data_IF_999806383788
#
_entry.id   IF_999806383788
#
_cell.length_a   1.000
_cell.length_b   1.000
_cell.length_c   1.000
_cell.angle_alpha   90.00
_cell.angle_beta   90.00
_cell.angle_gamma   90.00
#
_symmetry.space_group_name_H-M   'P 1'
#
loop_
_entity.id
_entity.type
_entity.pdbx_description
1 polymer ?
#
# COMPACT_ATOMS: atom_id res chain seq x y z
N UNK A 1 6.21 1.05 -2.41
CA UNK A 1 6.15 -0.31 -3.55
C UNK A 1 5.58 -1.35 -3.22
N UNK A 2 4.52 -1.65 -4.29
CA UNK A 2 3.82 -2.58 -4.03
C UNK A 2 4.28 -3.73 -5.13
N UNK A 3 4.53 -5.06 -4.91
CA UNK A 3 5.06 -6.18 -5.33
C UNK A 3 4.16 -7.70 -4.55
N UNK A 4 3.53 -8.81 -5.98
CA UNK A 4 3.00 -9.91 -6.04
C UNK A 4 4.46 -10.70 -5.81
N UNK A 5 4.38 -11.39 -4.57
CA UNK A 5 5.66 -11.89 -4.17
C UNK A 5 5.77 -13.40 -5.17
N UNK A 6 4.57 -14.23 -5.56
CA UNK A 6 4.81 -15.33 -6.16
C UNK A 6 5.34 -15.25 -7.26
N UNK A 7 5.62 -14.07 -8.32
CA UNK A 7 5.82 -13.70 -9.44
C UNK A 7 6.79 -12.62 -9.81
N UNK A 8 7.12 -11.35 -8.33
CA UNK A 8 7.98 -10.54 -7.98
C UNK A 8 7.30 -9.59 -9.19
N UNK A 9 6.07 -9.26 -9.60
CA UNK A 9 5.80 -8.47 -10.65
C UNK A 9 5.60 -7.21 -9.41
N UNK A 10 6.46 -5.62 -9.99
CA UNK A 10 5.77 -4.68 -9.40
C UNK A 10 4.38 -4.10 -10.17
N UNK A 11 3.13 -3.54 -8.37
CA UNK A 11 2.23 -3.65 -9.10
C UNK A 11 1.74 -2.15 -8.79
N UNK A 12 2.51 -1.43 -8.04
CA UNK A 12 1.89 -0.02 -8.07
C UNK A 12 2.99 0.34 -7.10
N UNK A 13 3.41 1.75 -6.97
CA UNK A 13 4.68 2.52 -6.66
C UNK A 13 4.24 4.36 -6.22
N UNK A 14 4.51 4.34 -5.22
CA UNK A 14 4.40 5.65 -4.58
C UNK A 14 5.55 6.62 -4.73
N UNK A 15 5.21 7.52 -5.47
CA UNK A 15 7.02 8.33 -4.88
C UNK A 15 6.13 10.04 -4.11
N UNK A 16 7.57 10.04 -3.41
CA UNK A 16 7.57 10.90 -2.51
C UNK A 16 7.57 12.19 -2.51
N UNK A 17 6.60 12.63 -2.31
CA UNK A 17 6.63 14.33 -2.07
C UNK A 17 7.84 15.28 -1.94
N UNK A 18 8.45 16.17 -3.02
CA UNK A 18 9.59 17.32 -1.97
C UNK A 18 8.87 17.87 -0.72
N UNK A 19 9.96 18.20 0.05
CA UNK A 19 9.64 17.96 1.54
C UNK A 19 9.79 16.71 1.88
N UNK A 20 10.10 16.79 3.43
CA UNK A 20 10.21 15.68 4.00
C UNK A 20 8.98 14.88 4.43
N UNK A 21 7.95 14.61 3.89
CA UNK A 21 6.80 14.13 3.85
C UNK A 21 6.82 12.48 4.52
N UNK A 22 5.60 12.39 5.29
CA UNK A 22 6.21 10.69 5.61
C UNK A 22 5.45 9.51 4.72
N UNK A 23 6.18 8.21 4.61
CA UNK A 23 5.77 7.57 3.03
C UNK A 23 4.13 7.46 3.59
N UNK A 24 3.91 7.11 4.48
CA UNK A 24 2.31 7.14 4.82
C UNK A 24 1.47 7.97 3.98
N UNK A 25 2.16 9.53 4.00
CA UNK A 25 1.49 10.56 3.08
C UNK A 25 1.53 10.41 1.35
N UNK A 26 2.78 9.83 1.03
CA UNK A 26 3.08 9.50 -0.17
C UNK A 26 2.26 7.72 -0.79
N UNK A 27 1.77 6.94 0.25
CA UNK A 27 1.08 5.48 -0.20
C UNK A 27 -0.96 6.27 -0.11
N UNK A 28 -0.77 7.39 0.63
CA UNK A 28 -2.04 7.78 0.21
C UNK A 28 -2.41 8.59 -0.97
N UNK A 29 -1.27 8.75 -2.29
CA UNK A 29 -1.51 8.88 -3.45
C UNK A 29 -1.16 7.80 -4.23
N UNK A 30 -1.41 6.65 -3.72
CA UNK A 30 -0.83 5.83 -4.88
C UNK A 30 -2.12 4.96 -5.05
N UNK A 31 -2.30 4.29 -6.48
CA UNK A 31 -3.51 3.95 -7.07
C UNK A 31 -3.71 2.11 -5.92
N UNK A 32 -2.98 1.46 -5.37
CA UNK A 32 -3.20 0.89 -4.19
C UNK A 32 -3.85 1.21 -3.18
N UNK A 33 -3.66 2.50 -2.62
CA UNK A 33 -4.62 3.22 -1.91
C UNK A 33 -6.31 3.67 -1.97
N UNK A 34 -6.00 4.12 -3.30
CA UNK A 34 -7.44 4.88 -3.53
C UNK A 34 -8.36 4.01 -4.48
N UNK A 35 -7.75 2.88 -4.64
CA UNK A 35 -8.67 2.30 -5.63
C UNK A 35 -8.58 0.92 -5.28
N UNK A 36 -7.93 0.19 -3.69
CA UNK A 36 -8.08 -0.72 -3.45
C UNK A 36 -9.43 -1.76 -3.69
N UNK A 37 -10.74 -1.02 -3.56
CA UNK A 37 -11.62 -1.97 -3.70
C UNK A 37 -11.83 -2.22 -4.96
N UNK A 38 -11.63 -1.82 -6.23
CA UNK A 38 -11.14 -2.38 -7.08
C UNK A 38 -10.26 -3.35 -7.68
N UNK A 39 -9.14 -2.91 -7.06
CA UNK A 39 -8.05 -4.25 -7.23
C UNK A 39 -7.60 -4.90 -6.30
N UNK A 40 -8.03 -5.10 -5.41
CA UNK A 40 -8.55 -6.10 -4.51
C UNK A 40 -9.30 -6.68 -4.02
N UNK A 41 -9.97 -8.16 -4.37
CA UNK A 41 -10.78 -8.60 -4.38
C UNK A 41 -11.82 -8.77 -2.51
N UNK A 42 -12.94 -8.67 -2.40
CA UNK A 42 -13.42 -8.70 -0.47
C UNK A 42 -12.45 -9.82 0.18
N UNK A 43 -11.80 -10.10 -0.29
CA UNK A 43 -10.47 -11.87 0.73
C UNK A 43 -9.37 -11.13 1.06
N UNK A 44 -9.43 -10.59 -0.61
CA UNK A 44 -7.43 -10.30 -0.60
C UNK A 44 -7.02 -8.59 0.22
N UNK A 45 -5.97 -8.62 0.73
CA UNK A 45 -5.18 -7.59 1.66
C UNK A 45 -3.82 -7.67 1.03
N UNK A 46 -3.00 -6.63 1.21
CA UNK A 46 -1.63 -5.98 1.07
C UNK A 46 -0.92 -6.33 2.47
N UNK A 47 0.24 -7.12 2.69
CA UNK A 47 0.73 -6.41 4.09
C UNK A 47 1.98 -4.93 4.03
N UNK A 48 2.34 -4.59 5.03
CA UNK A 48 2.17 -2.94 4.63
C UNK A 48 3.39 -2.28 6.00
N UNK A 49 3.97 -1.92 5.91
CA UNK A 49 4.58 -1.58 7.14
C UNK A 49 3.68 -0.60 8.39
N UNK A 50 4.78 -0.62 9.03
CA UNK A 50 3.65 -0.10 10.50
C UNK A 50 3.61 1.21 10.82
N UNK A 51 4.37 2.17 9.73
CA UNK A 51 4.14 3.49 9.83
C UNK A 51 2.12 3.53 8.99
N UNK A 52 1.84 2.95 7.83
CA UNK A 52 0.21 2.65 7.46
C UNK A 52 -0.65 2.24 8.49
N UNK A 53 -1.93 2.83 7.50
CA UNK A 53 -3.10 2.33 8.20
C UNK A 53 -3.23 1.40 8.28
N UNK A 54 -4.04 1.22 9.74
CA UNK A 54 -4.07 -0.71 9.75
C UNK A 54 -5.75 -0.79 9.16
N UNK A 55 -5.76 -1.23 8.23
CA UNK A 55 -7.20 -1.43 7.51
C UNK A 55 -7.86 -2.92 7.14
N UNK A 56 -9.14 -3.29 6.72
CA UNK A 56 -9.23 -4.57 6.23
C UNK A 56 -8.51 -5.37 5.29
N UNK A 57 -8.15 -4.36 3.97
CA UNK A 57 -7.52 -4.18 3.30
C UNK A 57 -5.97 -4.47 3.15
N UNK A 58 -5.27 -3.12 4.05
CA UNK A 58 -3.84 -2.65 4.69
C UNK A 58 -3.90 -3.59 5.76
N UNK A 59 -2.86 -4.92 5.90
CA UNK A 59 -2.39 -5.22 6.94
C UNK A 59 -1.57 -5.30 7.62
N UNK A 60 -1.61 -4.71 9.08
CA UNK A 60 0.21 -4.23 9.61
C UNK A 60 0.33 -5.35 10.54
N UNK A 61 1.21 -6.27 10.22
CA UNK A 61 1.59 -7.26 11.37
C UNK A 61 2.19 -6.94 12.38
N UNK A 62 2.92 -6.06 12.12
CA UNK A 62 3.48 -5.45 13.79
C UNK A 62 3.20 -3.99 13.97
N UNK A 63 2.84 -4.00 15.14
CA UNK A 63 2.17 -2.12 15.38
C UNK A 63 2.74 -1.96 16.80
#
# INVERSE_FOLDING_TARGET
LVILPHNLLIVDYGLGFPGSVHDAYAFQHTRTSREHAELLDNQHWIWADSAYPSEPWCVVPFK
#
